data_IF_184962697558
#
_entry.id   IF_184962697558
#
_cell.length_a   1.000
_cell.length_b   1.000
_cell.length_c   1.000
_cell.angle_alpha   90.00
_cell.angle_beta   90.00
_cell.angle_gamma   90.00
#
_symmetry.space_group_name_H-M   'P 1'
#
loop_
_entity.id
_entity.type
_entity.pdbx_description
1 polymer ?
#
# COMPACT_ATOMS: atom_id res chain seq x y z
N UNK A 1 10.13 17.98 7.26
CA UNK A 1 9.41 16.66 6.23
C UNK A 1 7.89 16.66 7.16
N UNK A 2 7.08 17.13 5.62
CA UNK A 2 5.80 16.57 5.91
C UNK A 2 5.48 14.65 5.72
N UNK A 3 4.97 13.99 6.44
CA UNK A 3 4.76 13.13 6.41
C UNK A 3 3.85 12.49 4.99
N UNK A 4 4.13 11.53 4.69
CA UNK A 4 3.39 11.30 3.45
C UNK A 4 2.25 11.12 3.47
N UNK A 5 1.64 10.56 4.51
CA UNK A 5 0.00 10.19 4.84
C UNK A 5 -0.54 11.17 5.03
N UNK A 6 -0.35 12.38 6.17
CA UNK A 6 -0.20 13.86 6.17
C UNK A 6 -0.70 14.47 4.79
N UNK A 7 -0.19 14.36 3.88
CA UNK A 7 -0.06 15.16 2.30
C UNK A 7 -1.39 14.25 2.21
N UNK A 8 -1.08 12.97 2.03
CA UNK A 8 -2.18 12.39 0.81
C UNK A 8 -3.30 12.51 1.78
N UNK A 9 -3.69 12.41 2.95
CA UNK A 9 -5.04 13.08 3.23
C UNK A 9 -5.80 14.12 3.55
N UNK A 10 -4.83 15.23 3.60
CA UNK A 10 -5.21 16.65 3.15
C UNK A 10 -5.23 17.03 1.47
N UNK A 11 -4.65 16.04 0.64
CA UNK A 11 -5.03 16.50 -0.93
C UNK A 11 -6.46 15.69 -0.85
N UNK A 12 -6.47 14.39 -0.67
CA UNK A 12 -8.04 13.60 -0.79
C UNK A 12 -8.05 12.92 0.49
N UNK A 13 -9.15 13.98 1.24
CA UNK A 13 -9.49 13.79 2.46
C UNK A 13 -11.11 12.23 1.99
N UNK A 14 -10.86 11.73 1.21
CA UNK A 14 -11.91 10.66 1.01
C UNK A 14 -11.08 9.57 0.79
N UNK A 15 -10.00 9.45 1.29
CA UNK A 15 -9.17 8.01 1.02
C UNK A 15 -9.43 7.31 2.77
N UNK A 16 -9.67 8.73 3.86
CA UNK A 16 -9.80 8.47 5.20
C UNK A 16 -8.84 8.13 6.21
N UNK A 17 -9.13 8.02 7.34
CA UNK A 17 -8.18 7.58 8.54
C UNK A 17 -6.43 6.46 7.76
N UNK A 18 -7.42 5.26 7.44
CA UNK A 18 -6.71 3.93 7.17
C UNK A 18 -6.31 4.09 5.97
N UNK A 19 -4.67 4.51 5.49
CA UNK A 19 -4.31 4.26 4.60
C UNK A 19 -2.87 3.55 4.49
N UNK A 20 -2.88 3.13 3.16
CA UNK A 20 -1.34 2.15 2.96
C UNK A 20 -0.90 2.57 1.65
N UNK A 21 0.47 3.16 1.55
CA UNK A 21 0.82 3.24 0.47
C UNK A 21 1.86 2.09 -0.02
N UNK A 22 1.17 1.77 -1.41
CA UNK A 22 1.96 0.27 -2.09
C UNK A 22 3.04 0.57 -2.65
N UNK A 23 4.30 0.19 -2.57
CA UNK A 23 5.28 -0.10 -3.54
C UNK A 23 4.92 -0.60 -4.44
N UNK A 24 5.90 0.42 -6.24
CA UNK A 24 5.60 -0.11 -6.90
C UNK A 24 5.49 -1.86 -7.35
N UNK A 25 6.15 -2.59 -6.89
CA UNK A 25 6.86 -3.43 -7.12
C UNK A 25 6.30 -4.89 -5.86
N UNK A 26 4.69 -4.01 -5.43
CA UNK A 26 4.16 -5.38 -4.20
C UNK A 26 4.07 -6.08 -4.93
N UNK A 27 3.98 -7.49 -4.67
CA UNK A 27 2.85 -8.70 -5.25
C UNK A 27 1.29 -8.45 -5.38
N UNK A 28 1.04 -7.36 -4.54
CA UNK A 28 -0.55 -7.56 -4.72
C UNK A 28 -1.44 -6.16 -5.89
N UNK A 29 0.28 -5.84 -6.87
CA UNK A 29 -0.37 -5.49 -7.57
C UNK A 29 0.43 -6.14 -9.27
N UNK A 30 -1.17 -6.10 -10.20
CA UNK A 30 -0.98 -6.54 -11.42
C UNK A 30 0.27 -5.61 -11.98
N UNK A 31 -0.47 -4.28 -11.94
CA UNK A 31 0.24 -2.99 -12.36
C UNK A 31 -0.10 -1.82 -11.50
N UNK A 32 0.27 -0.74 -11.82
CA UNK A 32 0.22 0.68 -10.73
C UNK A 32 -1.26 0.80 -10.28
N UNK A 33 -2.62 0.53 -11.15
CA UNK A 33 -3.94 0.59 -10.90
C UNK A 33 -4.85 -0.48 -11.09
N UNK A 34 -4.13 -1.48 -11.00
CA UNK A 34 -4.91 -2.84 -10.61
C UNK A 34 -4.09 -3.90 -9.47
N UNK A 35 -4.74 -4.05 -9.11
CA UNK A 35 -4.66 -5.18 -8.09
C UNK A 35 -4.47 -6.75 -8.95
N UNK A 36 -3.61 -7.88 -8.46
CA UNK A 36 -3.46 -9.00 -8.70
C UNK A 36 -4.99 -9.53 -8.75
N UNK A 37 -5.20 -10.46 -9.52
CA UNK A 37 -7.18 -11.06 -9.60
C UNK A 37 -7.09 -12.04 -7.72
N UNK A 38 -5.88 -12.32 -7.41
CA UNK A 38 -5.87 -12.97 -6.07
C UNK A 38 -6.10 -11.84 -5.05
N UNK A 39 -5.60 -10.87 -4.80
CA UNK A 39 -5.44 -9.79 -4.26
C UNK A 39 -6.90 -9.23 -4.25
N UNK A 40 -7.34 -8.97 -5.69
CA UNK A 40 -8.77 -8.74 -5.45
C UNK A 40 -10.02 -9.04 -4.61
N UNK A 41 -9.72 -10.76 -4.79
CA UNK A 41 -10.69 -11.56 -4.65
C UNK A 41 -10.12 -11.62 -3.38
N UNK A 42 -9.47 -11.65 -2.63
CA UNK A 42 -9.08 -11.75 -1.08
C UNK A 42 -9.63 -10.29 -0.32
N UNK A 43 -9.32 -9.42 -1.01
CA UNK A 43 -9.78 -7.93 -0.05
C UNK A 43 -11.41 -7.52 -0.29
N UNK A 44 -12.37 -8.85 -1.93
CA UNK A 44 -13.75 -8.27 -1.59
C UNK A 44 -14.22 -8.97 -0.21
N UNK A 45 -13.79 -10.04 0.20
CA UNK A 45 -13.70 -10.81 1.12
C UNK A 45 -13.26 -10.00 2.89
N UNK A 46 -12.26 -9.94 2.86
CA UNK A 46 -11.29 -9.76 3.68
C UNK A 46 -11.50 -8.37 4.58
N UNK A 47 -11.47 -7.77 3.41
CA UNK A 47 -11.55 -5.70 3.48
C UNK A 47 -12.69 -5.14 2.45
N UNK A 48 -13.95 -5.47 3.15
CA UNK A 48 -15.14 -4.90 2.21
C UNK A 48 -15.38 -3.47 2.55
N UNK A 49 -14.93 -2.79 1.20
CA UNK A 49 -15.08 -1.63 0.76
C UNK A 49 -13.77 -0.92 1.01
N UNK A 50 -12.43 -2.10 1.04
CA UNK A 50 -11.49 -1.11 0.71
C UNK A 50 -11.26 -0.60 -0.77
N UNK A 51 -10.75 0.38 -0.90
CA UNK A 51 -10.38 1.42 -2.60
C UNK A 51 -9.03 1.47 -3.08
N UNK A 52 -8.82 1.07 -3.96
CA UNK A 52 -7.15 1.83 -4.60
C UNK A 52 -7.31 2.81 -5.27
N UNK A 53 -6.06 3.86 -5.12
CA UNK A 53 -6.25 5.28 -5.83
C UNK A 53 -5.03 5.40 -6.07
N UNK A 54 -4.69 5.97 -7.13
CA UNK A 54 -3.52 6.54 -7.34
C UNK A 54 -3.33 8.26 -7.02
N UNK A 55 -2.67 8.77 -6.25
CA UNK A 55 -2.06 10.04 -5.37
C UNK A 55 -1.32 10.56 -5.84
N UNK A 56 -0.92 11.74 -6.59
CA UNK A 56 0.11 12.95 -6.30
C UNK A 56 0.61 13.20 -5.03
N UNK A 57 2.03 12.67 -4.72
CA UNK A 57 2.70 13.18 -3.25
C UNK A 57 3.77 14.27 -3.75
N UNK A 58 4.43 15.38 -3.12
CA UNK A 58 5.91 15.71 -2.99
C UNK A 58 6.66 14.79 -2.37
N UNK A 59 7.70 14.68 -2.75
CA UNK A 59 8.82 13.59 -2.03
C UNK A 59 9.94 13.95 -2.82
N UNK A 60 10.55 14.70 -1.37
CA UNK A 60 11.91 14.16 -1.30
C UNK A 60 12.64 13.04 -1.51
N UNK A 61 13.58 13.05 -2.87
CA UNK A 61 14.49 11.92 -2.48
C UNK A 61 15.42 11.50 -1.66
N UNK A 62 15.56 11.95 -0.90
CA UNK A 62 16.98 12.10 0.25
C UNK A 62 16.20 13.44 1.48
N UNK A 63 16.64 12.99 2.36
CA UNK A 63 16.60 14.36 3.59
C UNK A 63 17.07 15.43 2.94
N UNK A 64 16.86 16.87 2.82
CA UNK A 64 17.92 17.78 2.53
C UNK A 64 17.39 18.03 0.92
N UNK A 65 16.68 17.05 0.23
CA UNK A 65 16.52 16.87 -1.25
C UNK A 65 14.98 17.90 -1.30
N UNK A 66 15.23 18.59 -2.59
CA UNK A 66 14.12 19.34 -2.84
C UNK A 66 12.79 18.42 -3.36
N UNK A 67 11.70 18.69 -3.25
CA UNK A 67 10.88 17.57 -3.37
C UNK A 67 10.22 17.59 -4.92
N UNK A 68 10.21 16.71 -5.43
CA UNK A 68 9.44 16.36 -6.59
C UNK A 68 7.98 15.59 -6.49
N UNK A 69 7.16 15.73 -7.75
CA UNK A 69 6.31 15.52 -7.66
C UNK A 69 6.17 13.90 -8.25
N UNK A 70 5.50 13.07 -6.97
CA UNK A 70 5.54 11.19 -7.55
C UNK A 70 4.18 11.43 -7.50
N UNK A 71 4.04 10.05 -8.42
CA UNK A 71 2.06 8.73 -8.35
C UNK A 71 3.14 8.35 -7.41
N UNK A 72 2.17 7.91 -6.14
CA UNK A 72 2.36 6.75 -5.61
C UNK A 72 0.63 6.12 -5.70
N UNK A 73 0.90 4.62 -5.35
CA UNK A 73 -0.48 4.13 -5.26
C UNK A 73 -1.12 3.50 -4.42
N UNK A 74 -2.01 4.05 -3.72
CA UNK A 74 -2.52 3.94 -2.33
C UNK A 74 -4.12 3.13 -2.26
N UNK A 75 -3.71 2.32 -1.02
CA UNK A 75 -5.21 1.23 -0.63
C UNK A 75 -5.77 1.93 0.48
N UNK A 76 -6.94 3.21 0.37
CA UNK A 76 -7.68 3.11 1.93
C UNK A 76 -8.68 2.04 2.11
N UNK A 77 -8.82 2.00 4.01
CA UNK A 77 -9.18 0.81 4.34
C UNK A 77 -10.66 1.66 5.38
N UNK A 78 -11.37 1.31 5.37
CA UNK A 78 -12.66 1.44 6.47
C UNK A 78 -12.39 1.61 8.03
N UNK A 79 -11.21 0.64 8.38
CA UNK A 79 -10.88 0.41 9.89
C UNK A 79 -9.46 0.19 9.77
N UNK A 80 -8.92 -0.03 11.08
CA UNK A 80 -7.11 -0.22 11.19
C UNK A 80 -7.16 -2.11 10.99
N UNK A 81 -8.11 -2.57 11.28
CA UNK A 81 -7.78 -3.91 11.48
C UNK A 81 -8.13 -4.18 10.36
N UNK A 82 -9.07 -3.90 9.29
CA UNK A 82 -8.80 -4.14 7.60
C UNK A 82 -7.39 -3.76 6.67
N UNK A 83 -6.88 -2.62 7.34
CA UNK A 83 -5.36 -2.76 6.79
C UNK A 83 -4.41 -3.31 7.53
N UNK A 84 -4.63 -3.53 8.67
CA UNK A 84 -4.01 -4.41 9.51
C UNK A 84 -3.36 -5.67 8.56
N UNK A 85 -5.11 -6.12 8.33
CA UNK A 85 -5.26 -7.64 7.85
C UNK A 85 -4.79 -7.90 6.35
N UNK A 86 -4.60 -6.56 5.66
CA UNK A 86 -4.27 -6.68 4.31
C UNK A 86 -2.49 -6.60 4.45
N UNK A 87 -1.68 -5.51 5.24
CA UNK A 87 -0.44 -5.59 5.57
C UNK A 87 0.09 -7.25 5.57
N UNK A 88 -0.24 -7.65 6.61
CA UNK A 88 0.21 -8.77 7.26
C UNK A 88 0.04 -10.28 5.70
N UNK A 89 -1.15 -9.48 5.38
CA UNK A 89 -1.44 -11.02 3.72
C UNK A 89 -0.50 -10.28 2.79
N UNK A 90 -0.36 -9.59 2.48
CA UNK A 90 0.35 -9.10 1.37
C UNK A 90 1.93 -8.12 1.29
N UNK A 91 2.33 -7.86 2.59
CA UNK A 91 3.08 -6.91 2.33
C UNK A 91 4.06 -7.47 3.39
N UNK A 92 4.34 -8.38 3.93
CA UNK A 92 4.90 -9.34 4.89
C UNK A 92 6.11 -10.19 3.80
N UNK A 93 7.55 -10.50 3.91
CA UNK A 93 8.09 -10.72 3.39
C UNK A 93 7.81 -12.13 3.24
N UNK A 94 8.02 -13.03 2.31
CA UNK A 94 8.19 -14.46 2.05
C UNK A 94 9.31 -15.29 2.79
N UNK A 95 8.77 -15.87 3.90
CA UNK A 95 9.87 -16.42 4.95
C UNK A 95 10.54 -17.32 4.22
N UNK A 96 12.21 -17.31 4.41
CA UNK A 96 12.75 -18.14 2.93
C UNK A 96 12.40 -19.45 3.37
N UNK A 97 12.09 -20.19 2.31
CA UNK A 97 11.74 -22.02 2.85
C UNK A 97 12.83 -22.86 3.69
N UNK A 98 12.41 -22.84 4.81
CA UNK A 98 13.49 -23.90 5.08
C UNK A 98 13.90 -25.10 4.32
N UNK A 99 15.26 -24.32 3.95
CA UNK A 99 16.68 -24.98 3.56
C UNK A 99 16.60 -26.66 3.92
N UNK A 100 16.29 -27.81 3.02
CA UNK A 100 16.26 -28.91 3.28
C UNK A 100 17.53 -29.42 3.77
N UNK A 101 17.65 -29.58 5.00
CA UNK A 101 18.69 -30.11 6.27
C UNK A 101 18.83 -31.79 5.04
N UNK A 102 20.26 -31.65 4.12
CA UNK A 102 20.49 -32.53 3.44
C UNK A 102 21.50 -33.30 4.51
N UNK A 103 20.91 -34.40 5.16
CA UNK A 103 21.55 -35.27 5.88
C UNK A 103 22.96 -36.17 5.07
#
# INVERSE_FOLDING_TARGET
>A
MIDIIKQLQERNPALGAYILVLRPDSRALADPEHLTLEAQTWMGIRTPGARLSRESVLLAPYPGGTPAERIVTVLAFKDAQHLAAFATAWTSDPEPEDEPASA
#
